data_IF_012183647308
#
_entry.id   IF_012183647308
#
_cell.length_a   1.000
_cell.length_b   1.000
_cell.length_c   1.000
_cell.angle_alpha   90.00
_cell.angle_beta   90.00
_cell.angle_gamma   90.00
#
_symmetry.space_group_name_H-M   'P 1'
#
loop_
_entity.id
_entity.type
_entity.pdbx_description
1 polymer ?
#
# COMPACT_ATOMS: atom_id res chain seq x y z
N UNK A 1 37.39 -15.89 -2.89
CA UNK A 1 36.08 -15.35 -1.79
C UNK A 1 35.57 -14.29 -1.23
N UNK A 2 34.13 -14.45 -0.55
CA UNK A 2 33.84 -13.29 -0.28
C UNK A 2 33.96 -13.28 0.91
N UNK A 3 34.19 -12.37 1.63
CA UNK A 3 34.48 -12.08 2.94
C UNK A 3 33.34 -12.05 3.90
N UNK A 4 33.01 -12.14 4.92
CA UNK A 4 31.97 -11.58 5.56
C UNK A 4 31.40 -10.16 6.08
N UNK A 5 32.69 -9.58 5.87
CA UNK A 5 32.62 -7.87 5.80
C UNK A 5 32.01 -7.40 4.72
N UNK A 6 32.06 -8.17 3.27
CA UNK A 6 31.56 -7.91 2.30
C UNK A 6 30.23 -8.31 1.94
N UNK A 7 29.97 -9.65 2.78
CA UNK A 7 28.71 -9.86 2.64
C UNK A 7 27.69 -8.98 3.81
N UNK A 8 27.94 -8.38 4.66
CA UNK A 8 27.62 -7.28 5.40
C UNK A 8 27.23 -6.65 4.86
N UNK A 9 28.46 -5.20 4.19
CA UNK A 9 27.76 -4.23 3.26
C UNK A 9 27.23 -4.39 2.58
N UNK A 10 27.17 -5.91 1.83
CA UNK A 10 26.18 -5.71 0.37
C UNK A 10 24.31 -5.82 1.23
N UNK A 11 24.34 -6.22 2.31
CA UNK A 11 23.11 -6.45 2.44
C UNK A 11 22.37 -5.03 3.45
N UNK A 12 23.56 -3.68 3.94
CA UNK A 12 23.45 -3.20 4.13
C UNK A 12 22.51 -2.26 3.51
N UNK A 13 23.75 -2.33 2.09
CA UNK A 13 23.23 -1.44 0.87
C UNK A 13 21.78 -1.59 0.42
N UNK A 14 21.71 -3.42 0.57
CA UNK A 14 20.37 -3.69 -0.14
C UNK A 14 19.11 -2.80 0.65
N UNK A 15 19.52 -3.07 2.06
CA UNK A 15 18.55 -2.63 3.15
C UNK A 15 18.43 -0.98 2.63
N UNK A 16 19.09 -0.21 2.54
CA UNK A 16 19.19 1.54 2.76
C UNK A 16 18.76 2.37 1.06
N UNK A 17 19.11 1.05 0.22
CA UNK A 17 18.43 1.19 -1.30
C UNK A 17 17.12 0.81 -0.81
N UNK A 18 16.70 -0.05 -0.30
CA UNK A 18 14.65 -0.09 -0.12
C UNK A 18 14.44 0.93 0.50
N UNK A 19 14.89 1.68 1.56
CA UNK A 19 14.31 2.08 2.08
C UNK A 19 14.05 3.94 1.78
N UNK A 20 14.89 4.01 1.17
CA UNK A 20 15.20 4.94 0.07
C UNK A 20 14.43 5.55 -0.84
N UNK A 21 14.29 4.15 -1.53
CA UNK A 21 13.09 4.15 -3.02
C UNK A 21 11.62 4.51 -2.33
N UNK A 22 11.63 3.67 -1.33
CA UNK A 22 9.88 3.48 -0.79
C UNK A 22 9.77 4.87 -0.10
N UNK A 23 11.00 5.44 0.68
CA UNK A 23 10.68 7.11 0.99
C UNK A 23 10.17 8.10 -0.22
N UNK A 24 10.91 8.08 -1.21
CA UNK A 24 10.92 9.01 -2.32
C UNK A 24 9.51 8.39 -3.29
N UNK A 25 9.06 7.47 -3.15
CA UNK A 25 7.84 7.17 -4.05
C UNK A 25 6.57 7.55 -3.30
N UNK A 26 6.70 7.40 -1.44
CA UNK A 26 5.79 7.30 -0.67
C UNK A 26 5.65 8.90 -0.55
N UNK A 27 6.87 9.73 -0.48
CA UNK A 27 6.84 11.13 -0.61
C UNK A 27 5.62 11.77 -1.79
N UNK A 28 6.13 11.27 -3.09
CA UNK A 28 5.80 11.58 -4.42
C UNK A 28 4.73 11.35 -4.47
N UNK A 29 3.63 10.18 -3.84
CA UNK A 29 2.50 9.36 -3.72
C UNK A 29 1.44 10.39 -2.89
N UNK A 30 2.14 10.47 -2.01
CA UNK A 30 1.59 11.43 -0.83
C UNK A 30 1.10 12.68 -1.12
N UNK A 31 1.74 13.40 -2.31
CA UNK A 31 1.78 14.45 -2.93
C UNK A 31 0.31 14.60 -3.52
N UNK A 32 0.31 14.08 -4.43
CA UNK A 32 -0.72 13.39 -5.34
C UNK A 32 -1.81 13.49 -4.75
N UNK A 33 -2.01 12.46 -3.91
CA UNK A 33 -3.07 11.77 -3.09
C UNK A 33 -3.67 13.44 -2.03
N UNK A 34 -2.98 14.01 -1.65
CA UNK A 34 -2.89 15.44 -0.95
C UNK A 34 -4.02 16.25 -1.59
N UNK A 35 -3.78 16.53 -2.93
CA UNK A 35 -4.72 17.18 -3.68
C UNK A 35 -6.33 16.52 -3.68
N UNK A 36 -6.56 15.20 -3.19
CA UNK A 36 -7.87 14.97 -2.90
C UNK A 36 -7.91 14.58 -1.63
N UNK A 37 -7.13 15.10 -0.89
CA UNK A 37 -7.76 15.18 0.43
C UNK A 37 -7.52 13.73 1.25
N UNK A 38 -6.83 13.03 0.49
CA UNK A 38 -5.79 12.10 0.96
C UNK A 38 -4.60 11.25 1.57
N UNK A 39 -4.69 10.58 1.96
CA UNK A 39 -2.80 9.98 2.23
C UNK A 39 -2.96 8.65 1.80
N UNK A 40 -1.80 7.84 2.00
CA UNK A 40 -1.62 6.63 1.44
C UNK A 40 -2.06 5.33 2.52
N UNK A 41 -2.53 5.51 3.49
CA UNK A 41 -3.12 5.20 4.22
C UNK A 41 -4.93 4.64 3.63
N UNK A 42 -5.33 6.46 3.62
CA UNK A 42 -6.24 6.19 3.03
C UNK A 42 -6.51 5.40 1.54
N UNK A 43 -5.93 5.35 0.61
CA UNK A 43 -5.78 5.17 -0.84
C UNK A 43 -5.58 3.40 -0.24
N UNK A 44 -4.60 3.07 0.33
CA UNK A 44 -4.80 1.75 0.68
C UNK A 44 -6.49 0.82 1.08
N UNK A 45 -6.88 1.40 2.11
CA UNK A 45 -8.42 0.76 2.79
C UNK A 45 -9.27 1.38 1.42
N UNK A 46 -9.27 1.80 0.36
CA UNK A 46 -10.20 2.07 -0.78
C UNK A 46 -9.76 1.52 -1.39
N UNK A 47 -8.91 0.76 -1.76
CA UNK A 47 -7.94 -0.13 -2.54
C UNK A 47 -8.45 -1.30 -2.10
N UNK A 48 -8.41 -2.00 -0.98
CA UNK A 48 -8.30 -2.73 -0.70
C UNK A 48 -10.15 -3.47 -0.54
N UNK A 49 -10.65 -1.97 -0.55
CA UNK A 49 -12.69 -2.39 -0.39
C UNK A 49 -12.56 -2.56 -1.76
N UNK A 50 -11.93 -2.02 -2.51
CA UNK A 50 -12.29 -1.83 -4.53
C UNK A 50 -12.46 -3.55 -5.05
N UNK A 51 -11.16 -4.37 -4.52
CA UNK A 51 -10.98 -5.43 -4.90
C UNK A 51 -11.72 -6.66 -3.91
N UNK A 52 -12.44 -6.56 -3.13
CA UNK A 52 -13.08 -7.14 -2.32
C UNK A 52 -14.64 -7.02 -2.26
N UNK A 53 -15.09 -5.81 -2.71
CA UNK A 53 -16.17 -4.93 -2.90
C UNK A 53 -16.68 -4.64 -1.67
N UNK A 54 -16.67 -5.51 -0.58
CA UNK A 54 -17.09 -5.14 1.14
C UNK A 54 -16.28 -5.63 2.23
N UNK A 55 -16.17 -5.36 3.19
CA UNK A 55 -15.48 -5.85 4.05
C UNK A 55 -15.72 -5.07 5.18
N UNK A 56 -15.38 -5.97 6.38
CA UNK A 56 -15.45 -5.28 7.44
C UNK A 56 -14.52 -4.60 8.37
N UNK A 57 -14.33 -3.86 9.06
CA UNK A 57 -13.57 -2.59 9.51
C UNK A 57 -12.27 -3.74 10.11
N UNK A 58 -12.53 -4.20 11.04
CA UNK A 58 -11.51 -5.34 11.85
C UNK A 58 -10.48 -6.21 10.52
N UNK A 59 -11.44 -6.88 10.14
CA UNK A 59 -10.39 -7.38 8.61
C UNK A 59 -9.44 -6.62 7.85
N UNK A 60 -9.91 -5.27 7.11
CA UNK A 60 -9.43 -4.03 6.92
C UNK A 60 -8.25 -3.53 7.55
N UNK A 61 -8.09 -3.61 8.93
CA UNK A 61 -7.22 -3.27 9.74
C UNK A 61 -6.22 -4.45 10.35
N UNK A 62 -6.91 -5.71 10.27
CA UNK A 62 -5.64 -6.82 10.25
C UNK A 62 -4.71 -6.89 9.07
N UNK A 63 -5.86 -7.11 7.58
CA UNK A 63 -5.07 -7.33 6.56
C UNK A 63 -3.78 -5.63 6.07
N UNK A 64 -4.17 -4.52 6.55
CA UNK A 64 -3.32 -3.87 6.54
C UNK A 64 -2.18 -3.03 7.24
N UNK A 65 -2.65 -3.87 8.59
CA UNK A 65 -1.63 -3.88 10.17
C UNK A 65 -1.85 -2.27 10.53
N UNK A 66 -3.12 -2.29 10.64
CA UNK A 66 -3.32 -0.75 11.29
C UNK A 66 -4.27 -1.14 12.29
N UNK A 67 -3.90 -0.48 13.98
CA UNK A 67 -4.22 -0.44 14.77
C UNK A 67 -5.60 0.21 14.92
N UNK A 68 -6.26 -0.27 16.43
CA UNK A 68 -8.05 0.49 16.32
C UNK A 68 -8.01 1.82 16.04
N UNK A 69 -7.27 2.65 16.64
CA UNK A 69 -7.47 4.02 16.75
C UNK A 69 -7.04 4.47 14.90
N UNK A 70 -6.28 4.04 14.36
CA UNK A 70 -6.03 4.21 12.74
C UNK A 70 -6.77 4.13 11.96
N UNK A 71 -7.09 2.62 12.13
CA UNK A 71 -8.49 2.19 10.80
C UNK A 71 -9.66 2.88 11.43
N UNK A 72 -10.22 3.41 13.27
CA UNK A 72 -11.46 4.31 13.40
C UNK A 72 -11.33 5.29 12.25
N UNK A 73 -9.86 6.65 12.86
CA UNK A 73 -9.57 7.63 12.46
C UNK A 73 -9.99 7.42 10.77
N UNK A 74 -9.27 6.49 9.92
CA UNK A 74 -9.02 6.71 8.53
C UNK A 74 -10.66 6.29 8.10
N UNK A 75 -11.30 5.31 8.49
CA UNK A 75 -12.76 5.27 8.70
C UNK A 75 -13.78 6.27 8.10
N UNK A 76 -13.61 7.38 9.53
CA UNK A 76 -14.32 8.76 9.52
C UNK A 76 -14.08 9.76 8.54
N UNK A 77 -12.72 9.73 8.64
CA UNK A 77 -12.12 10.54 7.06
C UNK A 77 -12.97 10.26 5.66
N UNK A 78 -12.61 9.05 5.49
CA UNK A 78 -13.17 8.26 4.13
C UNK A 78 -15.12 8.42 4.26
N UNK A 79 -15.11 8.32 5.04
CA UNK A 79 -17.06 8.09 5.70
C UNK A 79 -16.94 9.91 5.35
N UNK A 80 -16.50 10.80 5.66
CA UNK A 80 -16.84 12.25 6.06
C UNK A 80 -16.60 12.87 4.64
N UNK A 81 -15.88 11.87 3.95
CA UNK A 81 -15.21 12.59 2.01
C UNK A 81 -16.89 11.84 1.37
N UNK A 82 -17.74 11.27 2.09
CA UNK A 82 -18.69 10.42 1.27
C UNK A 82 -18.05 9.61 0.04
N UNK A 83 -16.71 8.82 0.12
CA UNK A 83 -16.11 7.77 -0.27
C UNK A 83 -16.41 5.94 0.19
N UNK A 84 -16.94 5.88 0.94
CA UNK A 84 -17.67 4.93 1.56
C UNK A 84 -19.25 4.84 1.84
N UNK A 85 -19.51 3.67 1.90
CA UNK A 85 -20.41 3.43 2.85
C UNK A 85 -20.57 2.28 3.94
N UNK A 86 -21.04 2.56 5.04
CA UNK A 86 -21.07 1.54 6.00
C UNK A 86 -22.50 1.19 6.92
N UNK A 87 -22.20 0.07 6.58
CA UNK A 87 -23.78 -0.84 7.21
C UNK A 87 -23.20 -1.13 8.88
N UNK A 88 -23.90 -1.29 10.01
CA UNK A 88 -23.69 -1.79 10.46
C UNK A 88 -24.78 -3.01 11.00
N UNK A 89 -24.37 -4.06 10.72
CA UNK A 89 -24.96 -5.53 11.09
C UNK A 89 -24.86 -5.97 12.75
N UNK A 90 -25.23 -5.43 13.86
CA UNK A 90 -25.26 -5.59 15.11
C UNK A 90 -23.34 -4.64 15.72
N UNK A 91 -22.92 -5.84 15.51
CA UNK A 91 -21.23 -5.03 16.45
C UNK A 91 -20.42 -5.16 14.88
N UNK A 92 -20.84 -5.60 14.01
CA UNK A 92 -19.82 -5.51 12.39
C UNK A 92 -20.07 -4.19 11.87
N UNK A 93 -18.92 -3.84 11.49
CA UNK A 93 -19.41 -2.55 10.44
C UNK A 93 -18.89 -3.17 8.99
N UNK A 94 -19.95 -3.37 8.24
CA UNK A 94 -19.61 -3.71 6.61
C UNK A 94 -18.95 -2.86 5.87
N UNK A 95 -18.29 -2.08 5.32
CA UNK A 95 -17.72 -1.19 4.38
C UNK A 95 -17.62 -1.53 2.82
N UNK A 96 -18.60 -0.79 2.54
CA UNK A 96 -17.94 -0.40 0.77
C UNK A 96 -17.98 0.63 -0.10
N UNK A 97 -17.32 0.93 -1.24
CA UNK A 97 -16.97 1.83 -1.69
C UNK A 97 -18.69 2.41 -2.07
N UNK A 98 -19.08 4.14 -2.29
CA UNK A 98 -19.69 4.78 -3.19
C UNK A 98 -19.54 4.87 -4.43
N UNK A 99 -20.47 5.51 -4.99
CA UNK A 99 -20.18 6.03 -6.53
C UNK A 99 -18.80 6.60 -6.80
N UNK A 100 -19.24 7.94 -5.85
CA UNK A 100 -17.99 9.01 -5.77
C UNK A 100 -16.83 8.02 -4.92
N UNK A 101 -16.29 7.08 -4.55
CA UNK A 101 -15.40 6.58 -4.15
C UNK A 101 -14.71 5.75 -5.24
N UNK A 102 -15.51 4.72 -6.00
CA UNK A 102 -15.17 4.21 -7.61
C UNK A 102 -14.72 5.01 -8.29
N UNK A 103 -15.69 6.15 -8.63
CA UNK A 103 -14.74 6.90 -9.80
C UNK A 103 -13.21 7.92 -9.34
N UNK A 104 -13.33 7.95 -8.33
CA UNK A 104 -12.42 8.56 -8.04
C UNK A 104 -10.57 7.16 -7.88
N UNK A 105 -11.56 6.47 -7.68
CA UNK A 105 -10.18 5.29 -7.66
C UNK A 105 -9.92 4.70 -9.37
N UNK A 106 -11.05 4.97 -9.53
CA UNK A 106 -10.76 4.82 -11.40
C UNK A 106 -9.44 5.87 -12.28
N UNK A 107 -9.64 7.14 -11.52
CA UNK A 107 -8.74 8.09 -12.00
C UNK A 107 -7.77 7.94 -11.13
N UNK A 108 -6.90 7.16 -9.55
CA UNK A 108 -6.15 7.34 -8.84
C UNK A 108 -5.09 5.91 -9.24
N UNK A 109 -5.90 4.66 -9.58
CA UNK A 109 -5.45 3.34 -10.03
C UNK A 109 -4.28 3.82 -11.11
N UNK A 110 -4.83 4.33 -11.93
CA UNK A 110 -3.77 3.97 -13.27
C UNK A 110 -3.25 4.81 -13.37
N UNK A 111 -2.85 6.28 -12.42
CA UNK A 111 -1.70 7.00 -11.90
C UNK A 111 -1.06 6.42 -11.33
N UNK A 112 -1.14 5.73 -9.85
CA UNK A 112 -0.64 5.16 -9.22
C UNK A 112 0.51 3.93 -10.33
N UNK A 113 -0.47 3.50 -10.82
CA UNK A 113 0.11 2.54 -11.96
C UNK A 113 1.34 2.97 -12.90
N UNK A 114 1.21 4.36 -13.37
CA UNK A 114 1.83 5.17 -14.06
C UNK A 114 3.19 5.51 -13.65
N UNK A 115 3.16 5.77 -12.25
CA UNK A 115 4.18 6.14 -11.35
C UNK A 115 5.19 5.11 -10.89
N UNK A 116 4.43 4.03 -10.60
CA UNK A 116 5.46 2.86 -10.43
C UNK A 116 5.95 1.81 -11.77
N UNK A 117 5.98 2.36 -12.87
CA UNK A 117 6.29 1.89 -14.21
C UNK A 117 7.58 2.80 -14.24
N UNK A 118 7.17 4.33 -14.25
CA UNK A 118 8.45 5.39 -14.14
C UNK A 118 9.54 5.04 -12.75
N UNK A 119 8.82 4.56 -11.62
CA UNK A 119 9.74 4.51 -10.81
C UNK A 119 10.81 3.30 -11.15
N UNK A 120 9.98 2.16 -11.77
CA UNK A 120 11.02 1.05 -13.07
C UNK A 120 11.48 0.75 -13.76
N UNK A 121 11.44 2.51 -14.64
CA UNK A 121 11.47 2.29 -15.67
C UNK A 121 13.54 2.20 -16.31
N UNK A 122 14.14 2.04 -15.34
CA UNK A 122 15.45 2.12 -15.76
C UNK A 122 16.03 0.18 -15.63
N UNK A 123 14.60 -0.84 -15.57
CA UNK A 123 14.85 -1.92 -15.61
C UNK A 123 13.53 -2.48 -16.82
N UNK A 124 14.54 -3.49 -17.30
CA UNK A 124 13.72 -4.23 -18.76
C UNK A 124 12.49 -5.01 -17.98
N UNK A 125 11.75 -5.61 -18.54
CA UNK A 125 10.84 -6.61 -18.30
C UNK A 125 11.51 -7.55 -17.46
N UNK A 126 12.75 -8.47 -18.08
CA UNK A 126 13.46 -9.97 -17.32
C UNK A 126 13.58 -9.12 -16.01
N UNK A 127 14.71 -7.84 -16.03
CA UNK A 127 15.11 -7.25 -14.81
C UNK A 127 13.72 -7.35 -13.84
N UNK A 128 12.92 -6.99 -14.07
CA UNK A 128 11.28 -6.62 -13.63
C UNK A 128 11.13 -7.61 -12.65
N UNK A 129 11.12 -9.03 -13.84
CA UNK A 129 10.59 -10.50 -13.15
C UNK A 129 11.84 -10.44 -12.34
N UNK A 130 12.94 -10.65 -12.67
CA UNK A 130 14.14 -10.95 -11.45
C UNK A 130 14.08 -10.90 -10.03
N UNK A 131 14.10 -9.05 -10.05
CA UNK A 131 13.37 -8.25 -8.90
C UNK A 131 12.09 -8.80 -8.41
N UNK A 132 11.47 -9.09 -8.88
CA UNK A 132 10.34 -9.52 -8.29
C UNK A 132 10.25 -10.72 -7.53
N UNK A 133 10.89 -11.71 -7.91
CA UNK A 133 11.19 -12.98 -7.35
C UNK A 133 12.03 -13.32 -6.61
N UNK A 134 13.32 -12.17 -6.39
CA UNK A 134 14.24 -11.56 -5.17
C UNK A 134 13.40 -11.18 -4.06
N UNK A 135 12.48 -10.19 -4.83
CA UNK A 135 11.88 -9.99 -3.52
C UNK A 135 10.67 -10.86 -2.45
N UNK A 136 9.93 -11.62 -3.34
CA UNK A 136 9.08 -12.52 -2.95
C UNK A 136 9.67 -12.91 -1.77
N UNK A 137 11.24 -14.12 -2.03
CA UNK A 137 11.93 -14.16 -1.50
C UNK A 137 12.42 -14.38 -0.16
N UNK A 138 12.54 -12.93 -0.39
CA UNK A 138 13.09 -11.80 0.96
C UNK A 138 11.61 -11.32 1.70
N UNK A 139 10.87 -11.71 1.28
CA UNK A 139 9.55 -11.22 2.13
C UNK A 139 9.20 -12.43 2.76
N UNK A 140 9.47 -13.95 2.19
CA UNK A 140 9.26 -14.76 2.77
C UNK A 140 9.63 -15.30 3.95
N UNK A 141 11.01 -14.87 3.72
CA UNK A 141 12.09 -15.49 4.93
C UNK A 141 12.09 -14.01 6.02
N UNK A 142 11.42 -12.81 6.03
CA UNK A 142 10.87 -11.84 6.54
C UNK A 142 9.53 -12.35 7.96
N UNK A 143 9.54 -13.42 7.16
CA UNK A 143 7.76 -13.82 7.92
C UNK A 143 8.29 -14.96 9.12
N UNK A 144 9.33 -15.09 8.84
CA UNK A 144 9.77 -16.63 10.22
C UNK A 144 10.74 -15.59 10.88
N UNK A 145 10.83 -14.41 10.90
CA UNK A 145 11.69 -14.23 11.53
C UNK A 145 11.46 -13.48 13.02
N UNK A 146 9.65 -13.54 13.43
CA UNK A 146 9.01 -13.09 14.17
C UNK A 146 8.63 -14.46 15.35
#
# INVERSE_FOLDING_TARGET
>A
MVTESEKMNVSHEIWMMIMKIYNENLKTFSMSLKEVGLNPTHFEVLHLIFRNQTMDQKTIAQTLNLTQGNITHCIRHLDKLELIAIEKDWKTKHISLTEKGKKLLDDLIPAQHQMMEHTLRGLDFNQKQQLRELLVSFANTCKDSV
#
